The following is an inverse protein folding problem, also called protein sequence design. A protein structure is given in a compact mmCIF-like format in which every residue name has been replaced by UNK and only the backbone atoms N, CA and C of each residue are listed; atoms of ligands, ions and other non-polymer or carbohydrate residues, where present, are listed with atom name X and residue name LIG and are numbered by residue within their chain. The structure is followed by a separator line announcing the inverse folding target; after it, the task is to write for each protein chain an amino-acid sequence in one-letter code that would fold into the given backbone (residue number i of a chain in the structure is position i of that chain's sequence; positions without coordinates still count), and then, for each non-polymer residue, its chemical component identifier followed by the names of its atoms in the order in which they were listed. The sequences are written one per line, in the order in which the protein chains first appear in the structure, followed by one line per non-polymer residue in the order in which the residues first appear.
data_IF_209341751436
#
_entry.id   IF_209341751436
#
_cell.length_a   1.000
_cell.length_b   1.000
_cell.length_c   1.000
_cell.angle_alpha   90.00
_cell.angle_beta   90.00
_cell.angle_gamma   90.00
#
_symmetry.space_group_name_H-M   'P 1'
#
loop_
_entity.id
_entity.type
_entity.pdbx_description
1 polymer ?
#
# COMPACT_ATOMS: atom_id res chain seq x y z
N UNK A 1 22.08 13.55 26.01
CA UNK A 1 20.74 13.08 25.25
C UNK A 1 19.63 12.52 26.09
N UNK A 2 18.45 13.12 26.06
CA UNK A 2 17.90 12.32 27.20
C UNK A 2 17.59 10.49 27.25
N UNK A 3 16.89 9.96 27.85
CA UNK A 3 16.61 8.61 28.40
C UNK A 3 15.27 8.10 27.01
N UNK A 4 14.19 9.66 26.55
CA UNK A 4 13.07 9.73 26.11
C UNK A 4 13.71 9.81 24.83
N UNK A 5 14.56 10.54 24.37
CA UNK A 5 15.42 10.24 22.86
C UNK A 5 15.82 9.20 22.91
N UNK A 6 16.68 8.29 23.15
CA UNK A 6 17.25 7.29 23.02
C UNK A 6 15.84 5.89 22.70
N UNK A 7 14.91 6.25 23.42
CA UNK A 7 13.54 5.44 23.21
C UNK A 7 12.63 6.23 22.31
N UNK A 8 12.67 6.96 22.00
CA UNK A 8 12.24 7.69 20.33
C UNK A 8 13.00 7.09 19.10
N UNK A 9 14.31 6.92 19.06
CA UNK A 9 14.97 6.36 18.13
C UNK A 9 14.53 4.60 17.75
N UNK A 10 14.11 4.00 18.95
CA UNK A 10 13.89 3.03 18.90
C UNK A 10 12.13 2.28 18.44
N UNK A 11 11.51 3.81 18.93
CA UNK A 11 10.23 3.30 18.49
C UNK A 11 9.88 3.87 16.70
N UNK A 12 10.76 4.07 15.81
CA UNK A 12 10.38 4.21 14.54
C UNK A 12 11.17 2.41 13.95
N UNK A 13 10.72 1.69 14.54
CA UNK A 13 11.22 0.31 13.49
C UNK A 13 9.62 0.17 12.78
N UNK A 14 10.32 0.99 11.70
CA UNK A 14 9.21 0.58 10.43
C UNK A 14 8.82 -0.78 10.65
N UNK A 15 7.34 -1.44 10.43
CA UNK A 15 6.95 -2.63 10.30
C UNK A 15 7.38 -2.74 9.05
N UNK A 16 8.39 -3.83 8.50
CA UNK A 16 8.56 -3.76 7.31
C UNK A 16 8.30 -4.50 6.19
N UNK A 17 7.16 -4.53 5.44
CA UNK A 17 6.72 -5.58 4.82
C UNK A 17 7.36 -6.46 3.92
N UNK A 18 9.32 -6.20 4.23
CA UNK A 18 10.32 -7.29 3.74
C UNK A 18 9.56 -8.91 4.19
N UNK A 19 9.10 -9.12 4.67
CA UNK A 19 8.76 -10.73 4.03
C UNK A 19 7.98 -10.83 3.55
N UNK A 20 6.44 -9.74 2.68
CA UNK A 20 6.51 -9.94 1.42
C UNK A 20 7.15 -10.06 0.08
N UNK A 21 8.78 -9.55 0.21
CA UNK A 21 9.32 -9.23 -0.32
C UNK A 21 10.39 -10.50 -0.84
N UNK A 22 9.97 -11.64 0.45
CA UNK A 22 10.90 -13.05 0.31
C UNK A 22 10.07 -13.77 -0.15
N UNK A 23 8.63 -13.18 -0.10
CA UNK A 23 7.33 -14.61 -0.83
C UNK A 23 7.48 -14.50 -2.49
N UNK A 24 7.20 -13.17 -2.64
CA UNK A 24 7.38 -12.56 -3.92
C UNK A 24 8.22 -12.61 -4.68
N UNK A 25 8.50 -13.15 -5.95
CA UNK A 25 9.29 -12.64 -6.93
C UNK A 25 9.13 -11.46 -7.68
N UNK A 26 9.63 -10.60 -7.29
CA UNK A 26 9.10 -8.92 -7.90
C UNK A 26 9.92 -8.73 -8.79
N UNK A 27 11.34 -9.78 -9.21
CA UNK A 27 11.94 -9.38 -10.35
C UNK A 27 11.39 -9.79 -11.52
N UNK A 28 10.46 -11.36 -11.33
CA UNK A 28 9.85 -11.96 -12.23
C UNK A 28 8.73 -11.22 -12.93
N UNK A 29 7.79 -10.39 -11.95
CA UNK A 29 6.51 -9.36 -11.95
C UNK A 29 6.79 -8.34 -12.50
N UNK A 30 8.14 -7.47 -12.29
CA UNK A 30 8.62 -6.48 -12.96
C UNK A 30 9.36 -6.92 -14.34
N UNK A 31 9.86 -7.52 -14.78
CA UNK A 31 10.12 -7.92 -16.06
C UNK A 31 8.87 -8.03 -16.95
N UNK A 32 8.14 -8.90 -16.33
CA UNK A 32 6.50 -8.77 -17.51
C UNK A 32 6.14 -7.84 -17.68
N UNK A 33 6.03 -6.58 -16.48
CA UNK A 33 5.29 -5.30 -16.41
C UNK A 33 5.86 -4.37 -17.59
N UNK A 34 7.48 -4.28 -17.17
CA UNK A 34 8.18 -3.65 -18.06
C UNK A 34 8.62 -4.14 -19.63
N UNK A 35 8.40 -5.42 -19.94
CA UNK A 35 8.25 -5.78 -21.26
C UNK A 35 6.81 -5.12 -21.80
N UNK A 36 6.09 -4.89 -21.34
CA UNK A 36 4.82 -3.77 -21.71
C UNK A 36 4.06 -2.91 -21.36
N UNK A 37 5.06 -2.30 -20.16
CA UNK A 37 4.63 -0.79 -19.75
C UNK A 37 5.97 0.00 -20.34
N UNK A 38 5.17 0.47 -21.51
CA UNK A 38 5.85 2.29 -21.95
C UNK A 38 5.74 2.92 -20.87
N UNK A 39 6.33 3.61 -20.65
CA UNK A 39 6.39 5.04 -20.24
C UNK A 39 5.72 5.89 -20.84
N UNK A 40 4.58 7.00 -20.73
CA UNK A 40 4.70 7.45 -21.96
C UNK A 40 5.25 8.84 -21.45
N UNK A 41 5.71 8.96 -22.64
CA UNK A 41 6.68 10.51 -22.43
C UNK A 41 6.38 11.57 -22.45
N UNK A 42 6.64 12.55 -21.92
CA UNK A 42 5.97 13.88 -21.57
C UNK A 42 5.92 14.46 -23.15
N UNK A 43 5.11 15.17 -23.18
CA UNK A 43 4.30 16.10 -24.17
C UNK A 43 5.09 15.72 -25.50
N UNK A 44 6.57 16.36 -25.31
CA UNK A 44 7.29 16.51 -26.26
C UNK A 44 8.12 15.67 -27.09
N UNK A 45 7.89 13.91 -26.43
CA UNK A 45 8.46 12.96 -27.08
C UNK A 45 8.04 12.33 -28.38
N UNK A 46 7.94 12.25 -29.64
CA UNK A 46 7.23 11.59 -30.42
C UNK A 46 6.73 10.47 -30.84
N UNK A 47 6.88 9.42 -29.46
CA UNK A 47 6.05 7.86 -29.49
C UNK A 47 5.21 7.97 -28.93
N UNK A 48 4.13 8.10 -30.17
CA UNK A 48 2.93 7.59 -29.64
C UNK A 48 2.71 6.25 -29.07
N UNK A 49 1.94 6.32 -28.29
CA UNK A 49 2.02 4.66 -27.76
C UNK A 49 0.60 4.12 -28.26
N UNK A 50 1.08 2.84 -28.65
CA UNK A 50 0.16 1.83 -29.59
C UNK A 50 -1.10 1.68 -28.29
N UNK A 51 -2.09 1.52 -29.41
CA UNK A 51 -3.83 1.60 -29.25
C UNK A 51 -3.27 0.15 -27.71
N UNK A 52 -2.71 -1.07 -28.03
CA UNK A 52 -2.45 -2.08 -27.14
C UNK A 52 -1.83 -1.35 -25.69
N UNK A 53 -0.46 -0.71 -25.63
CA UNK A 53 0.34 0.18 -24.59
C UNK A 53 -0.90 0.77 -23.84
N UNK A 54 -1.51 1.55 -24.56
CA UNK A 54 -2.35 2.56 -23.80
C UNK A 54 -3.48 1.73 -23.00
N UNK A 55 -4.03 0.96 -23.47
CA UNK A 55 -5.51 -0.28 -22.47
C UNK A 55 -4.16 -0.40 -21.49
N UNK A 56 -3.46 -0.64 -21.56
CA UNK A 56 -2.62 -1.72 -20.73
C UNK A 56 -1.74 -0.80 -19.87
N UNK A 57 -1.66 0.24 -19.63
CA UNK A 57 -1.17 1.43 -18.85
C UNK A 57 -2.04 1.77 -18.18
N UNK A 58 -3.53 1.42 -18.78
CA UNK A 58 -4.85 2.02 -18.09
C UNK A 58 -5.29 1.02 -17.26
N UNK A 59 -4.86 -0.27 -17.74
CA UNK A 59 -5.28 -2.07 -16.45
C UNK A 59 -4.14 -1.43 -15.08
N UNK A 60 -2.84 -1.01 -15.67
CA UNK A 60 -1.91 -1.07 -14.72
C UNK A 60 -2.39 0.30 -13.64
N UNK A 61 -2.96 1.30 -14.41
CA UNK A 61 -2.77 2.60 -13.64
C UNK A 61 -4.71 2.76 -12.52
N UNK A 62 -5.06 1.61 -13.17
CA UNK A 62 -6.58 1.26 -12.26
C UNK A 62 -6.20 0.25 -11.12
N UNK A 63 -5.38 -0.69 -11.31
CA UNK A 63 -4.91 -1.19 -10.34
C UNK A 63 -3.71 -0.78 -9.18
N UNK A 64 -3.15 -0.10 -9.42
CA UNK A 64 -2.31 0.95 -9.09
C UNK A 64 -3.12 1.63 -7.56
N UNK A 65 -4.03 2.35 -8.31
CA UNK A 65 -5.02 3.20 -7.71
C UNK A 65 -5.86 2.63 -6.96
N UNK A 66 -6.04 1.60 -7.08
CA UNK A 66 -6.83 0.50 -5.95
C UNK A 66 -5.85 0.15 -4.71
N UNK A 67 -4.76 -0.32 -4.76
CA UNK A 67 -3.93 -0.60 -4.35
C UNK A 67 -3.29 0.90 -2.96
N UNK A 68 -2.76 1.85 -3.83
CA UNK A 68 -2.62 3.02 -3.43
C UNK A 68 -3.75 3.68 -2.27
N UNK A 69 -5.02 3.89 -3.18
CA UNK A 69 -6.08 3.91 -2.41
C UNK A 69 -6.76 2.98 -1.34
N UNK A 70 -6.50 2.01 -1.24
CA UNK A 70 -6.86 1.02 0.20
C UNK A 70 -5.65 1.27 1.19
N UNK A 71 -4.39 1.33 0.91
CA UNK A 71 -3.12 1.39 1.81
C UNK A 71 -3.55 2.99 2.33
N UNK A 72 -3.70 4.04 1.45
CA UNK A 72 -3.68 5.32 1.79
C UNK A 72 -5.32 6.00 2.78
N UNK A 73 -6.21 4.84 2.36
CA UNK A 73 -7.68 5.13 3.46
C UNK A 73 -7.61 4.20 4.92
N UNK A 74 -6.74 2.86 4.67
CA UNK A 74 -6.26 2.38 6.01
C UNK A 74 -5.27 3.08 6.57
N UNK A 75 -3.71 3.87 6.37
CA UNK A 75 -3.03 4.67 7.31
C UNK A 75 -4.03 5.69 7.96
N UNK A 76 -4.96 6.31 7.03
CA UNK A 76 -5.94 7.52 7.65
C UNK A 76 -6.41 7.48 8.33
N UNK A 77 -7.80 6.41 8.32
CA UNK A 77 -8.75 5.97 9.17
C UNK A 77 -8.16 5.05 10.36
N UNK A 78 -7.24 4.10 10.11
CA UNK A 78 -6.88 3.00 11.36
C UNK A 78 -5.45 3.18 11.89
N UNK A 79 -4.65 4.27 10.90
CA UNK A 79 -3.27 4.40 11.65
C UNK A 79 -2.01 3.58 11.30
N UNK A 80 -2.61 2.44 10.43
CA UNK A 80 -1.61 1.32 10.08
C UNK A 80 -0.50 1.93 9.16
N UNK A 81 0.67 1.59 9.92
CA UNK A 81 1.86 1.31 9.18
C UNK A 81 2.52 1.94 10.89
N UNK A 82 1.63 2.68 11.58
CA UNK A 82 2.29 2.72 13.07
C UNK A 82 1.75 1.82 14.25
N UNK A 83 2.85 1.42 15.07
CA UNK A 83 2.11 0.78 15.96
C UNK A 83 3.24 1.09 17.32
N UNK A 84 2.12 1.51 18.64
CA UNK A 84 2.49 1.72 19.74
C UNK A 84 3.08 -0.22 20.24
N UNK A 85 2.57 -1.15 20.03
CA UNK A 85 2.99 -2.84 20.20
C UNK A 85 4.74 -2.76 19.97
N UNK A 86 5.20 -3.38 21.27
CA UNK A 86 6.32 -4.12 21.11
C UNK A 86 6.87 -5.27 20.25
N UNK A 87 5.60 -6.09 20.34
CA UNK A 87 5.55 -7.93 20.45
C UNK A 87 5.04 -7.83 18.86
N UNK A 88 6.00 -8.78 17.63
CA UNK A 88 5.45 -9.05 16.27
C UNK A 88 4.57 -9.43 16.62
N UNK A 89 4.06 -10.13 17.17
CA UNK A 89 2.96 -11.23 16.82
C UNK A 89 1.74 -10.46 17.49
N UNK A 90 1.54 -9.43 18.23
CA UNK A 90 0.79 -8.54 18.52
C UNK A 90 0.48 -7.18 17.52
N UNK A 91 1.24 -6.96 17.07
CA UNK A 91 1.45 -6.24 15.62
C UNK A 91 0.68 -7.12 14.30
N UNK A 92 0.99 -7.97 14.59
CA UNK A 92 0.32 -8.64 13.40
C UNK A 92 -1.02 -8.79 13.25
N UNK A 93 -1.40 -8.98 15.00
CA UNK A 93 -2.65 -9.36 15.35
C UNK A 93 -3.54 -7.92 15.34
N UNK A 94 -2.75 -6.83 15.76
CA UNK A 94 -3.51 -5.18 15.16
C UNK A 94 -3.89 -5.28 13.88
N UNK A 95 -2.60 -5.63 12.65
CA UNK A 95 -2.89 -5.24 11.42
C UNK A 95 -3.97 -5.52 11.10
N UNK A 96 -4.48 -7.38 11.57
CA UNK A 96 -5.19 -8.22 10.75
C UNK A 96 -6.84 -7.62 11.51
N UNK A 97 -7.13 -6.99 12.70
CA UNK A 97 -7.94 -6.34 13.23
C UNK A 97 -8.49 -4.81 12.21
N UNK A 98 -6.87 -4.37 11.89
CA UNK A 98 -7.17 -3.25 11.09
C UNK A 98 -7.74 -3.30 9.99
N UNK A 99 -7.17 -5.04 9.16
CA UNK A 99 -7.33 -5.21 7.67
C UNK A 99 -9.35 -5.90 7.93
N UNK A 100 -9.52 -6.46 8.89
CA UNK A 100 -11.19 -6.54 9.43
C UNK A 100 -11.87 -5.10 9.40
N UNK A 101 -11.28 -4.26 10.14
CA UNK A 101 -12.18 -3.16 10.57
C UNK A 101 -12.33 -2.06 8.97
N UNK A 102 -11.53 -2.09 7.55
CA UNK A 102 -11.53 -1.75 6.86
C UNK A 102 -12.46 -2.75 5.53
N UNK A 103 -12.14 -3.30 5.81
CA UNK A 103 -13.20 -4.47 5.00
C UNK A 103 -14.72 -3.65 5.35
N UNK A 104 -15.03 -4.12 6.80
CA UNK A 104 -16.18 -3.36 7.42
C UNK A 104 -16.79 -2.48 7.32
N UNK A 105 -15.75 -1.23 7.19
CA UNK A 105 -16.30 0.27 6.74
C UNK A 105 -16.34 0.54 5.54
N UNK A 106 -16.25 -0.36 4.54
CA UNK A 106 -16.17 -0.63 3.14
C UNK A 106 -17.56 -1.11 2.87
N UNK A 107 -17.61 -1.86 3.54
CA UNK A 107 -19.70 -2.97 2.90
C UNK A 107 -20.43 -1.65 2.39
N UNK A 108 -21.16 -1.96 1.78
CA UNK A 108 -22.34 -1.15 1.35
C UNK A 108 -23.23 -1.41 2.23
N UNK A 109 -23.60 -2.42 3.17
CA UNK A 109 -24.50 -2.97 3.81
C UNK A 109 -24.57 -2.63 5.59
N UNK A 110 -23.51 -1.61 5.43
CA UNK A 110 -23.11 -1.31 6.86
C UNK A 110 -23.78 0.36 6.56
N UNK A 111 -25.24 0.31 7.27
CA UNK A 111 -26.05 1.85 7.24
C UNK A 111 -25.06 2.39 8.06
N UNK A 112 -25.06 3.80 7.63
CA UNK A 112 -24.22 4.89 8.18
C UNK A 112 -24.78 5.38 9.86
N UNK A 113 -23.78 4.62 10.75
CA UNK A 113 -24.15 4.89 11.69
C UNK A 113 -23.09 6.39 11.82
N UNK A 114 -24.08 7.25 12.30
CA UNK A 114 -22.98 8.89 12.07
C UNK A 114 -22.21 8.15 13.52
N UNK A 115 -20.94 8.87 13.86
CA UNK A 115 -19.97 8.57 14.44
C UNK A 115 -20.38 9.23 15.64
N UNK A 116 -20.23 8.83 16.97
CA UNK A 116 -20.08 9.10 18.08
C UNK A 116 -18.54 9.91 18.17
#
# INVERSE_FOLDING_TARGET
MSFAAYDVERRTRKGSFSQVDTIIDWKSISAIIDKHHQKGLSASDEKSLSKWEKVFNKWISKTHWVVERTFGSQKRWFGVGQTRLKDLDKVHTQHILEAIAYNLKRSPKMGILPAF
#
